data_IF_842967305239
#
_entry.id   IF_842967305239
#
_cell.length_a   1.000
_cell.length_b   1.000
_cell.length_c   1.000
_cell.angle_alpha   90.00
_cell.angle_beta   90.00
_cell.angle_gamma   90.00
#
_symmetry.space_group_name_H-M   'P 1'
#
loop_
_entity.id
_entity.type
_entity.pdbx_description
1 polymer ?
#
# COMPACT_ATOMS: atom_id res chain seq x y z
N UNK A 1 -0.61 4.51 -12.88
CA UNK A 1 -0.50 4.12 -11.71
C UNK A 1 -1.47 2.50 -11.57
N UNK A 2 -0.85 2.14 -11.73
CA UNK A 2 -2.44 0.54 -11.56
C UNK A 2 -2.22 0.26 -9.80
N UNK A 3 -2.93 0.43 -9.68
CA UNK A 3 -3.31 0.14 -8.11
C UNK A 3 -4.30 -1.25 -7.94
N UNK A 4 -3.77 -2.17 -7.59
CA UNK A 4 -4.73 -3.64 -7.08
C UNK A 4 -4.62 -3.86 -5.97
N UNK A 5 -5.49 -4.68 -5.28
CA UNK A 5 -5.72 -4.98 -4.11
C UNK A 5 -6.05 -6.53 -3.80
N UNK A 6 -5.26 -7.47 -4.09
CA UNK A 6 -5.30 -8.73 -4.33
C UNK A 6 -5.77 -9.42 -2.45
N UNK A 7 -6.50 -9.93 -2.38
CA UNK A 7 -7.78 -10.96 -1.47
C UNK A 7 -6.11 -12.20 -1.13
N UNK A 8 -5.39 -12.77 -0.45
CA UNK A 8 -4.54 -13.61 0.12
C UNK A 8 -4.89 -14.09 1.26
N UNK A 9 -5.31 -15.55 1.26
CA UNK A 9 -5.77 -16.41 2.28
C UNK A 9 -4.74 -16.41 2.91
N UNK A 10 -4.36 -16.35 4.26
CA UNK A 10 -3.17 -17.02 4.90
C UNK A 10 -3.98 -17.91 5.84
N UNK A 11 -3.12 -19.06 5.65
CA UNK A 11 -2.64 -20.49 6.46
C UNK A 11 -4.35 -20.69 6.98
N UNK A 12 -5.37 -20.84 6.63
CA UNK A 12 -6.60 -22.09 6.89
C UNK A 12 -7.50 -21.13 7.42
N UNK A 13 -6.99 -19.75 7.93
CA UNK A 13 -8.08 -19.14 8.66
C UNK A 13 -8.48 -17.44 8.47
N UNK A 14 -7.76 -16.66 7.83
CA UNK A 14 -7.90 -15.42 7.62
C UNK A 14 -7.63 -14.64 6.14
N UNK A 15 -8.48 -14.05 5.48
CA UNK A 15 -8.26 -13.22 4.67
C UNK A 15 -7.58 -12.27 4.26
N UNK A 16 -6.39 -11.35 4.32
CA UNK A 16 -5.90 -10.36 4.23
C UNK A 16 -5.70 -9.41 2.85
N UNK A 17 -6.12 -8.61 2.28
CA UNK A 17 -5.45 -7.32 1.49
C UNK A 17 -4.41 -7.34 1.45
N UNK A 18 -4.02 -7.80 0.11
CA UNK A 18 -2.32 -7.39 -0.14
C UNK A 18 -2.58 -6.26 -1.19
N UNK A 19 -2.11 -4.89 -0.83
CA UNK A 19 -2.36 -3.46 -1.34
C UNK A 19 -1.04 -3.61 -2.30
N UNK A 20 -1.14 -3.90 -3.81
CA UNK A 20 -0.09 -3.90 -4.98
C UNK A 20 -0.14 -2.26 -5.86
N UNK A 21 0.73 -1.46 -5.47
CA UNK A 21 1.14 -0.75 -6.78
C UNK A 21 2.09 -0.86 -7.75
N UNK A 22 1.85 -0.82 -8.90
CA UNK A 22 2.73 -0.73 -10.42
C UNK A 22 3.38 -2.23 -10.14
N UNK A 23 2.54 -3.33 -9.79
CA UNK A 23 2.99 -4.44 -9.70
C UNK A 23 3.75 -5.14 -8.96
N UNK A 24 4.23 -4.38 -7.59
CA UNK A 24 4.63 -4.42 -6.37
C UNK A 24 3.88 -4.73 -5.25
N UNK A 25 3.55 -5.71 -4.19
CA UNK A 25 3.24 -5.86 -3.16
C UNK A 25 3.63 -4.80 -2.40
N UNK A 26 2.86 -3.44 -1.65
CA UNK A 26 3.80 -2.65 -0.45
C UNK A 26 3.24 -3.00 0.82
N UNK A 27 2.04 -3.29 0.84
CA UNK A 27 1.34 -3.55 2.40
C UNK A 27 0.30 -4.39 1.73
N UNK A 28 0.30 -5.34 3.69
CA UNK A 28 -0.58 -5.98 3.57
C UNK A 28 -1.52 -5.56 5.12
N UNK A 29 -2.90 -5.39 4.43
CA UNK A 29 -3.79 -4.57 5.56
C UNK A 29 -4.55 -5.74 5.89
N UNK A 30 -5.17 -5.83 7.15
CA UNK A 30 -6.43 -6.02 7.60
C UNK A 30 -7.77 -5.07 7.17
N UNK A 31 -8.61 -5.10 6.42
CA UNK A 31 -9.53 -4.13 6.41
C UNK A 31 -10.12 -3.24 5.24
N UNK A 32 -10.61 -3.51 4.26
CA UNK A 32 -11.42 -2.88 3.50
C UNK A 32 -11.08 -0.93 3.16
N UNK A 33 -11.15 -0.39 4.00
CA UNK A 33 -11.48 0.63 4.90
C UNK A 33 -9.74 1.47 5.10
N UNK A 34 -9.17 0.60 5.44
CA UNK A 34 -7.70 0.87 5.51
C UNK A 34 -6.97 0.61 4.24
N UNK A 35 -7.34 -0.26 3.65
CA UNK A 35 -6.85 -0.73 1.69
C UNK A 35 -7.28 1.07 1.00
N UNK A 36 -8.66 1.40 1.13
CA UNK A 36 -8.81 2.61 0.94
C UNK A 36 -8.09 3.42 1.06
N UNK A 37 -7.78 4.15 2.29
CA UNK A 37 -7.39 4.64 3.07
C UNK A 37 -5.99 4.52 2.18
N UNK A 38 -5.12 4.32 2.05
CA UNK A 38 -3.58 3.38 1.35
C UNK A 38 -3.40 4.26 0.40
N UNK A 39 -4.92 3.76 -1.06
CA UNK A 39 -4.94 4.11 -1.98
C UNK A 39 -5.04 5.15 -2.24
N UNK A 40 -6.01 6.27 -1.39
CA UNK A 40 -5.81 7.37 -1.75
C UNK A 40 -4.85 8.08 -1.21
N UNK A 41 -3.79 7.92 -0.37
CA UNK A 41 -2.49 8.03 0.29
C UNK A 41 -1.21 8.50 -0.89
N UNK A 42 -1.21 7.29 -1.33
CA UNK A 42 -0.46 6.90 -2.57
C UNK A 42 -1.28 7.07 -3.79
N UNK A 43 -2.31 7.75 -3.93
CA UNK A 43 -2.88 9.06 -4.84
C UNK A 43 -2.42 10.40 -4.59
N UNK A 44 -2.11 10.77 -3.38
CA UNK A 44 -1.58 12.02 -3.33
C UNK A 44 -3.18 12.71 -2.29
N UNK A 45 -4.15 12.01 -2.27
CA UNK A 45 -4.93 12.58 -1.01
C UNK A 45 -4.36 12.81 0.22
N UNK A 46 -4.94 13.82 1.08
CA UNK A 46 -5.09 13.97 1.87
C UNK A 46 -5.72 12.93 3.23
N UNK A 47 -4.64 11.65 2.99
CA UNK A 47 -5.70 10.92 4.33
C UNK A 47 -4.69 10.56 4.96
N UNK A 48 -5.03 10.63 6.44
CA UNK A 48 -4.85 10.77 7.74
C UNK A 48 -4.16 9.15 7.92
N UNK A 49 -3.39 8.28 7.59
CA UNK A 49 -3.17 7.03 8.02
C UNK A 49 -2.74 7.33 9.88
N UNK A 50 -3.84 6.83 10.09
CA UNK A 50 -3.34 6.54 11.60
C UNK A 50 -2.15 5.34 12.16
N UNK A 51 -2.23 4.38 11.21
CA UNK A 51 -1.91 3.20 11.48
C UNK A 51 -0.27 3.47 11.08
N UNK A 52 0.52 3.92 12.44
CA UNK A 52 2.21 4.55 11.61
C UNK A 52 3.01 3.23 11.10
N UNK A 53 2.95 1.77 11.63
CA UNK A 53 3.43 1.07 10.58
C UNK A 53 3.23 1.01 9.00
N UNK A 54 1.80 1.06 8.85
CA UNK A 54 1.27 1.43 7.22
C UNK A 54 1.93 2.44 6.57
N UNK A 55 2.33 3.99 7.28
CA UNK A 55 2.70 5.09 7.03
C UNK A 55 4.22 5.09 6.62
N UNK A 56 4.72 4.17 7.73
CA UNK A 56 6.46 4.13 7.40
C UNK A 56 6.53 3.56 5.77
N UNK A 57 6.29 2.15 6.09
CA UNK A 57 5.96 1.42 4.98
C UNK A 57 5.63 2.15 3.56
N UNK A 58 4.53 3.43 3.59
CA UNK A 58 4.12 4.09 2.31
C UNK A 58 5.05 5.31 2.11
N UNK A 59 5.55 5.44 2.97
CA UNK A 59 6.93 6.67 3.04
C UNK A 59 7.63 6.30 2.43
N UNK A 60 8.45 5.01 2.61
CA UNK A 60 9.63 4.11 2.33
C UNK A 60 9.25 4.08 0.73
N UNK A 61 8.17 3.54 0.46
CA UNK A 61 7.54 3.21 -0.82
C UNK A 61 7.85 4.40 -1.93
N UNK A 62 6.86 5.72 -1.47
CA UNK A 62 7.26 7.14 -2.00
C UNK A 62 8.55 7.35 -2.13
N UNK A 63 9.73 7.51 -1.09
CA UNK A 63 10.69 7.63 -1.23
C UNK A 63 11.68 7.00 -2.29
N UNK A 64 11.06 6.21 -2.35
CA UNK A 64 11.90 4.85 -3.27
C UNK A 64 10.97 5.14 -4.59
N UNK A 65 10.20 5.35 -4.74
CA UNK A 65 10.06 5.95 -6.29
C UNK A 65 10.35 7.21 -6.86
N UNK A 66 10.52 7.99 -5.95
CA UNK A 66 11.40 9.26 -5.76
C UNK A 66 12.79 9.03 -6.28
N UNK A 67 13.54 7.96 -5.82
CA UNK A 67 14.78 7.68 -6.03
C UNK A 67 14.69 6.76 -7.43
N UNK A 68 13.63 5.98 -7.95
CA UNK A 68 13.49 5.35 -9.10
C UNK A 68 13.61 5.89 -9.91
N UNK A 69 13.46 7.24 -10.52
CA UNK A 69 13.46 8.39 -11.05
C UNK A 69 14.89 8.82 -11.68
N UNK A 70 15.60 8.52 -10.83
CA UNK A 70 16.91 9.13 -10.99
C UNK A 70 18.34 8.01 -11.00
N UNK A 71 17.60 6.95 -11.90
CA UNK A 71 18.59 6.34 -12.79
C UNK A 71 18.13 5.98 -14.15
N UNK A 72 17.92 6.93 -14.94
CA UNK A 72 18.29 6.89 -15.92
C UNK A 72 19.66 7.21 -16.79
#
# INVERSE_FOLDING_TARGET
MDRNVVKVKQYNSTYKNVLMVDGASICIVAGDKKVSECIQYLSGYNTKINDGKIKKILDKYRHSLENKECKS
#
